data_IF_464110007125
#
_entry.id   IF_464110007125
#
_cell.length_a   1.000
_cell.length_b   1.000
_cell.length_c   1.000
_cell.angle_alpha   90.00
_cell.angle_beta   90.00
_cell.angle_gamma   90.00
#
_symmetry.space_group_name_H-M   'P 1'
#
loop_
_entity.id
_entity.type
_entity.pdbx_description
1 polymer ?
#
# COMPACT_ATOMS: atom_id res chain seq x y z
N UNK A 1 3.14 -44.67 -59.29
CA UNK A 1 2.91 -45.39 -57.68
C UNK A 1 3.54 -44.04 -56.84
N UNK A 2 3.32 -42.84 -56.28
CA UNK A 2 3.88 -42.77 -54.57
C UNK A 2 2.83 -42.01 -54.24
N UNK A 3 2.49 -42.40 -52.84
CA UNK A 3 1.96 -41.87 -51.98
C UNK A 3 2.63 -40.85 -50.91
N UNK A 4 1.93 -39.79 -51.03
CA UNK A 4 1.92 -39.07 -49.90
C UNK A 4 2.33 -39.72 -48.54
N UNK A 5 3.16 -38.88 -47.61
CA UNK A 5 2.86 -38.42 -45.89
C UNK A 5 3.16 -37.26 -45.81
N UNK A 6 2.88 -36.13 -45.52
CA UNK A 6 2.78 -34.91 -44.55
C UNK A 6 3.02 -35.94 -43.41
N UNK A 7 3.76 -35.83 -42.50
CA UNK A 7 3.85 -35.65 -41.20
C UNK A 7 3.36 -33.81 -40.44
N UNK A 8 2.51 -33.97 -39.99
CA UNK A 8 2.08 -32.90 -38.94
C UNK A 8 3.44 -32.92 -37.67
N UNK A 9 3.81 -32.09 -37.22
CA UNK A 9 4.92 -31.37 -36.18
C UNK A 9 3.05 -31.15 -35.22
N UNK A 10 3.11 -31.98 -34.47
CA UNK A 10 2.24 -31.77 -32.77
C UNK A 10 3.52 -30.87 -32.36
N UNK A 11 2.92 -29.44 -32.07
CA UNK A 11 3.03 -28.69 -30.81
C UNK A 11 2.92 -28.93 -29.61
N UNK A 12 3.40 -29.08 -28.36
CA UNK A 12 2.75 -29.77 -27.22
C UNK A 12 2.01 -28.05 -26.92
N UNK A 13 0.26 -28.14 -26.83
CA UNK A 13 -0.19 -27.20 -25.77
C UNK A 13 0.00 -27.65 -24.20
N UNK A 14 0.86 -27.68 -23.65
CA UNK A 14 0.67 -27.36 -22.60
C UNK A 14 1.73 -26.75 -21.30
N UNK A 15 1.15 -25.50 -21.43
CA UNK A 15 1.72 -25.12 -19.84
C UNK A 15 0.44 -24.21 -19.91
N UNK A 16 -0.39 -25.47 -18.86
CA UNK A 16 -1.50 -24.24 -17.98
C UNK A 16 -0.57 -23.88 -16.76
N UNK A 17 -0.26 -22.42 -16.62
CA UNK A 17 0.01 -21.50 -15.66
C UNK A 17 -0.56 -22.69 -14.19
N UNK A 18 -0.21 -23.68 -13.52
CA UNK A 18 -0.95 -23.73 -12.15
C UNK A 18 -0.87 -22.31 -11.26
N UNK A 19 -2.23 -21.58 -11.17
CA UNK A 19 -2.20 -20.82 -10.35
C UNK A 19 -2.56 -21.42 -9.04
N UNK A 20 -1.71 -21.47 -8.09
CA UNK A 20 -1.62 -22.28 -7.25
C UNK A 20 -2.45 -21.38 -6.01
N UNK A 21 -3.75 -21.84 -5.38
CA UNK A 21 -4.53 -21.11 -4.53
C UNK A 21 -3.82 -21.44 -3.17
N UNK A 22 -2.97 -20.74 -2.84
CA UNK A 22 -2.56 -20.56 -1.24
C UNK A 22 -3.65 -20.74 -0.04
N UNK A 23 -4.38 -21.29 -0.01
CA UNK A 23 -5.11 -21.47 1.09
C UNK A 23 -4.83 -20.77 2.82
N UNK A 24 -3.61 -20.75 2.98
CA UNK A 24 -2.81 -20.35 4.45
C UNK A 24 -2.39 -18.57 4.14
N UNK A 25 -3.10 -18.12 5.27
CA UNK A 25 -2.70 -16.44 5.26
C UNK A 25 -1.34 -16.32 5.36
N UNK A 26 -0.83 -15.49 4.51
CA UNK A 26 0.85 -15.47 4.34
C UNK A 26 1.51 -14.92 5.69
N UNK A 27 2.75 -15.52 5.95
CA UNK A 27 3.29 -14.92 7.01
C UNK A 27 3.46 -13.46 7.44
N UNK A 28 3.48 -12.97 8.09
CA UNK A 28 3.04 -11.55 8.63
C UNK A 28 4.79 -10.99 8.93
N UNK A 29 5.39 -10.12 9.07
CA UNK A 29 6.20 -9.92 9.29
C UNK A 29 6.39 -9.76 10.90
N UNK A 30 6.51 -10.53 11.74
CA UNK A 30 6.63 -10.01 13.52
C UNK A 30 7.45 -9.54 14.20
N UNK A 31 7.37 -8.13 14.62
CA UNK A 31 7.91 -7.37 15.49
C UNK A 31 8.26 -7.68 16.77
N UNK A 32 9.60 -7.47 17.63
CA UNK A 32 9.82 -7.64 18.79
C UNK A 32 9.09 -6.32 19.47
N UNK A 33 8.73 -5.98 20.33
CA UNK A 33 8.42 -5.20 21.23
C UNK A 33 9.42 -3.92 21.51
N UNK A 34 11.37 -4.09 21.27
CA UNK A 34 11.90 -3.19 21.43
C UNK A 34 12.20 -2.76 19.85
N UNK A 35 11.65 -3.33 18.05
CA UNK A 35 11.84 -2.71 17.09
C UNK A 35 9.98 -1.84 17.41
N UNK A 36 9.17 -1.86 17.53
CA UNK A 36 8.15 -1.27 17.83
C UNK A 36 8.53 0.19 18.91
N UNK A 37 9.24 -0.24 19.91
CA UNK A 37 9.75 0.71 20.70
C UNK A 37 10.23 1.87 20.27
N UNK A 38 11.27 1.37 18.95
CA UNK A 38 12.43 2.18 18.64
C UNK A 38 11.34 2.96 16.88
N UNK A 39 10.66 2.70 16.74
CA UNK A 39 9.05 3.23 16.01
C UNK A 39 8.85 5.00 16.56
N UNK A 40 9.08 6.08 16.09
CA UNK A 40 8.63 7.14 16.58
C UNK A 40 7.49 7.63 16.67
N UNK A 41 6.63 7.75 17.86
CA UNK A 41 4.99 8.20 17.86
C UNK A 41 4.92 9.51 17.66
N UNK A 42 4.52 10.30 16.51
CA UNK A 42 4.65 11.47 16.19
C UNK A 42 3.06 11.92 16.88
N UNK A 43 3.52 13.40 17.32
CA UNK A 43 2.60 14.28 17.54
C UNK A 43 1.55 14.61 16.82
N UNK A 44 -0.04 14.01 17.60
CA UNK A 44 -1.30 13.80 16.80
C UNK A 44 -2.45 15.04 17.61
N UNK A 45 -2.09 15.91 18.68
CA UNK A 45 -2.80 16.51 19.34
C UNK A 45 -2.42 17.92 18.91
N UNK A 46 -3.24 18.80 18.69
CA UNK A 46 -3.69 20.28 18.07
C UNK A 46 -4.99 20.84 18.60
N UNK A 47 -5.14 22.34 18.78
CA UNK A 47 -6.50 22.76 18.67
C UNK A 47 -7.14 22.51 17.59
N UNK A 48 -8.29 22.07 18.09
CA UNK A 48 -9.71 21.72 16.95
C UNK A 48 -10.25 23.19 16.59
N UNK A 49 -10.14 23.74 17.64
CA UNK A 49 -10.50 25.41 17.54
C UNK A 49 -9.68 26.22 16.36
N UNK A 50 -8.82 25.29 16.50
CA UNK A 50 -7.97 26.43 15.13
C UNK A 50 -7.35 25.79 14.33
N UNK A 51 -8.03 24.32 14.23
CA UNK A 51 -7.74 23.90 12.82
C UNK A 51 -8.58 24.24 11.72
N UNK A 52 -8.39 24.06 11.06
CA UNK A 52 -9.51 23.72 9.37
C UNK A 52 -9.71 23.30 8.89
N UNK A 53 -11.02 22.67 9.12
CA UNK A 53 -11.20 21.50 9.26
C UNK A 53 -11.16 20.96 7.86
N UNK A 54 -11.72 21.98 6.62
CA UNK A 54 -11.42 21.40 5.42
C UNK A 54 -10.67 20.98 5.10
N UNK A 55 -9.30 20.88 5.59
CA UNK A 55 -8.10 20.54 5.30
C UNK A 55 -7.84 18.61 5.64
N UNK A 56 -9.06 18.15 6.49
CA UNK A 56 -9.24 16.77 7.19
C UNK A 56 -9.40 16.21 5.67
N UNK A 57 -10.47 16.40 4.72
CA UNK A 57 -10.11 15.50 3.43
C UNK A 57 -8.70 15.50 2.93
N UNK A 58 -7.77 15.96 3.20
CA UNK A 58 -6.49 15.78 2.76
C UNK A 58 -5.11 15.46 3.98
N UNK A 59 -5.22 15.64 5.11
CA UNK A 59 -4.49 15.52 6.12
C UNK A 59 -5.27 14.81 7.22
N UNK A 60 -5.09 13.78 7.24
CA UNK A 60 -5.70 12.94 8.17
C UNK A 60 -4.63 11.45 8.11
N UNK A 61 -4.75 10.85 9.01
CA UNK A 61 -4.67 9.53 9.51
C UNK A 61 -5.10 8.48 9.84
N UNK A 62 -5.06 7.22 9.51
CA UNK A 62 -5.73 5.94 10.24
C UNK A 62 -5.91 5.64 11.42
N UNK A 63 -7.08 5.01 12.27
CA UNK A 63 -7.06 4.27 13.38
C UNK A 63 -8.28 3.42 13.14
N UNK A 64 -7.48 1.80 13.70
CA UNK A 64 -8.43 0.64 14.32
C UNK A 64 -8.59 0.37 15.64
N UNK A 65 -9.52 0.29 16.20
CA UNK A 65 -9.44 -0.09 17.56
C UNK A 65 -9.24 -1.81 17.98
N UNK A 66 -8.30 -2.02 18.59
CA UNK A 66 -7.63 -3.32 19.31
C UNK A 66 -6.93 -3.95 17.94
N UNK A 67 -6.49 -3.32 17.41
CA UNK A 67 -5.46 -3.33 16.09
C UNK A 67 -3.79 -3.14 17.04
N UNK A 68 -3.14 -4.56 16.59
CA UNK A 68 -2.10 -4.42 16.67
C UNK A 68 -1.10 -3.91 15.80
N UNK A 69 0.48 -3.32 15.97
CA UNK A 69 1.17 -3.27 15.18
C UNK A 69 1.88 -4.28 14.25
N UNK A 70 1.91 -5.25 14.22
CA UNK A 70 2.08 -5.92 12.77
C UNK A 70 0.85 -5.73 12.11
N UNK A 71 0.10 -6.43 12.27
CA UNK A 71 -1.48 -6.10 11.77
C UNK A 71 -1.54 -4.91 10.58
N UNK A 72 -1.60 -3.79 11.87
CA UNK A 72 -1.32 -2.18 11.30
C UNK A 72 -0.30 -2.25 10.30
N UNK A 73 0.80 -2.60 10.42
CA UNK A 73 2.33 -2.82 9.21
C UNK A 73 1.58 -3.15 7.99
N UNK A 74 0.86 -3.99 8.31
CA UNK A 74 0.20 -4.82 7.29
C UNK A 74 -0.29 -4.78 6.11
N UNK A 75 -1.25 -4.48 6.91
CA UNK A 75 -2.71 -3.37 5.80
C UNK A 75 -2.35 -1.81 5.46
N UNK A 76 -1.39 -0.81 6.07
CA UNK A 76 -0.64 0.00 5.75
C UNK A 76 0.00 -0.28 4.59
N UNK A 77 1.19 -1.15 4.41
CA UNK A 77 2.35 -1.35 3.29
C UNK A 77 0.95 -2.07 2.20
N UNK A 78 0.43 -2.54 2.14
CA UNK A 78 -0.81 -3.56 1.11
C UNK A 78 -1.39 -2.24 0.75
N UNK A 79 -1.71 -1.54 1.27
CA UNK A 79 -2.55 0.02 0.70
C UNK A 79 -1.67 0.61 0.17
N UNK A 80 -0.86 1.10 0.69
CA UNK A 80 0.70 1.92 0.08
C UNK A 80 0.60 1.13 -1.22
N UNK A 81 1.05 -0.45 -1.44
CA UNK A 81 1.65 -0.96 -2.71
C UNK A 81 0.53 -0.90 -3.73
N UNK A 82 -0.93 -1.17 -3.64
CA UNK A 82 -2.16 -0.86 -4.25
C UNK A 82 -1.89 0.59 -4.72
N UNK A 83 -1.72 1.58 -3.95
CA UNK A 83 -2.22 3.05 -4.27
C UNK A 83 -1.10 3.39 -4.77
N UNK A 84 0.31 2.90 -4.81
CA UNK A 84 1.08 3.52 -5.66
C UNK A 84 1.69 3.16 -7.19
N UNK A 85 0.89 2.12 -7.92
CA UNK A 85 0.84 1.53 -8.95
C UNK A 85 2.06 1.30 -9.14
N UNK A 86 2.79 0.79 -7.88
CA UNK A 86 3.81 -0.22 -7.81
C UNK A 86 3.16 -1.10 -8.44
N UNK A 87 3.06 -2.16 -9.41
CA UNK A 87 2.72 -3.46 -9.75
C UNK A 87 4.45 -3.79 -8.66
N UNK A 88 3.88 -5.15 -8.15
CA UNK A 88 4.89 -5.61 -6.48
C UNK A 88 6.37 -5.85 -7.49
N UNK A 89 6.12 -5.57 -8.84
CA UNK A 89 7.09 -6.35 -9.46
C UNK A 89 8.15 -5.89 -10.97
N UNK A 90 7.79 -4.44 -10.71
CA UNK A 90 8.86 -3.31 -11.13
C UNK A 90 10.18 -3.29 -10.93
N UNK A 91 10.51 -3.90 -9.99
CA UNK A 91 12.07 -3.34 -9.35
C UNK A 91 13.03 -4.31 -8.48
N UNK A 92 12.18 -5.77 -8.28
CA UNK A 92 13.13 -6.51 -7.28
C UNK A 92 14.01 -7.74 -8.07
N UNK A 93 14.43 -8.08 -7.93
CA UNK A 93 15.32 -8.72 -8.27
C UNK A 93 14.85 -10.43 -8.51
N UNK A 94 14.58 -10.90 -9.62
CA UNK A 94 13.76 -12.24 -9.62
C UNK A 94 13.73 -13.30 -8.32
N UNK A 95 14.78 -13.48 -7.42
CA UNK A 95 14.49 -14.40 -6.36
C UNK A 95 13.88 -13.86 -5.12
N UNK A 96 14.06 -12.47 -4.98
CA UNK A 96 12.62 -11.94 -4.40
C UNK A 96 11.52 -11.74 -4.55
N UNK A 97 11.11 -11.83 -5.86
CA UNK A 97 9.40 -11.86 -6.64
C UNK A 97 8.93 -13.40 -6.52
N UNK A 98 9.69 -14.23 -5.98
CA UNK A 98 9.61 -15.46 -5.53
C UNK A 98 9.18 -15.70 -3.88
N UNK A 99 9.73 -14.78 -3.29
CA UNK A 99 9.32 -14.36 -1.55
C UNK A 99 8.08 -13.55 -1.64
N UNK A 100 8.18 -12.96 -2.23
CA UNK A 100 7.11 -11.59 -2.06
C UNK A 100 5.93 -11.99 -2.64
N UNK A 101 5.50 -12.88 -3.66
CA UNK A 101 5.02 -14.02 -4.54
C UNK A 101 4.20 -14.91 -3.10
N UNK A 102 5.26 -15.59 -3.09
CA UNK A 102 5.17 -16.42 -1.28
C UNK A 102 4.15 -15.90 -0.16
N UNK A 103 4.42 -14.12 -0.09
CA UNK A 103 4.12 -13.67 1.13
C UNK A 103 3.19 -12.63 0.88
N UNK A 104 2.82 -11.93 0.03
CA UNK A 104 1.92 -11.17 -0.69
C UNK A 104 0.80 -11.77 -1.58
N UNK A 105 0.98 -12.75 -2.44
CA UNK A 105 -0.17 -13.14 -3.32
C UNK A 105 -0.25 -12.62 -4.77
N UNK A 106 -1.29 -13.33 -5.00
CA UNK A 106 -0.77 -13.33 -7.05
C UNK A 106 -1.68 -12.36 -7.50
N UNK A 107 -3.28 -12.03 -6.74
CA UNK A 107 -4.14 -11.48 -7.00
C UNK A 107 -3.59 -9.75 -6.97
N UNK A 108 -2.44 -9.42 -6.05
CA UNK A 108 -2.22 -8.23 -6.49
C UNK A 108 -1.42 -7.49 -7.50
N UNK A 109 -0.92 -8.53 -8.79
CA UNK A 109 -0.52 -8.32 -9.79
C UNK A 109 -0.83 -7.94 -10.98
N UNK A 110 -2.61 -7.48 -10.90
CA UNK A 110 -2.96 -7.63 -12.33
C UNK A 110 -4.08 -6.23 -12.44
N UNK A 111 -3.60 -5.54 -11.30
CA UNK A 111 -4.27 -4.37 -11.66
C UNK A 111 -3.12 -2.97 -11.02
N UNK A 112 -3.34 -2.32 -12.57
CA UNK A 112 -2.25 -1.06 -12.50
C UNK A 112 -0.53 -1.13 -12.87
N UNK A 113 -0.34 -1.91 -13.84
CA UNK A 113 1.14 -1.73 -14.06
C UNK A 113 1.35 -0.77 -14.86
N UNK A 114 2.95 -0.98 -14.55
CA UNK A 114 3.90 0.77 -14.66
C UNK A 114 3.55 1.62 -16.36
N UNK A 115 3.23 0.87 -17.17
CA UNK A 115 2.89 1.38 -18.42
C UNK A 115 2.00 2.46 -18.25
N UNK A 116 0.82 2.04 -17.72
CA UNK A 116 -0.48 3.09 -17.46
C UNK A 116 0.05 4.45 -16.29
N UNK A 117 0.79 4.27 -15.38
CA UNK A 117 1.11 5.29 -14.82
C UNK A 117 2.39 5.61 -15.61
N UNK A 118 2.94 5.85 -16.30
CA UNK A 118 3.61 6.43 -17.19
C UNK A 118 2.98 7.43 -18.42
N UNK A 119 1.84 6.94 -18.68
CA UNK A 119 0.97 7.54 -19.82
C UNK A 119 0.04 8.99 -18.56
N UNK A 120 -0.44 8.26 -17.25
CA UNK A 120 -1.18 9.41 -16.63
C UNK A 120 -0.45 9.85 -16.47
N UNK A 121 1.04 10.36 -15.84
CA UNK A 121 1.54 11.32 -15.25
C UNK A 121 2.41 12.64 -16.55
N UNK A 122 1.96 11.65 -17.70
CA UNK A 122 2.08 12.85 -18.76
C UNK A 122 1.10 14.08 -18.84
N UNK A 123 -0.16 13.54 -18.09
CA UNK A 123 -1.87 14.10 -18.89
C UNK A 123 -2.44 14.90 -17.63
N UNK A 124 -2.08 13.75 -16.64
CA UNK A 124 -2.97 14.73 -15.15
C UNK A 124 -2.18 15.19 -14.13
N UNK A 125 -0.43 14.96 -14.34
CA UNK A 125 0.19 15.80 -13.29
C UNK A 125 0.63 15.25 -12.06
N UNK A 126 1.27 15.91 -11.53
CA UNK A 126 1.64 15.39 -9.88
C UNK A 126 0.35 16.02 -8.93
N UNK A 127 -0.27 16.35 -9.39
CA UNK A 127 -1.82 16.45 -8.17
C UNK A 127 -2.47 15.92 -8.45
N UNK A 128 -3.15 15.46 -9.60
CA UNK A 128 -3.73 14.06 -9.76
C UNK A 128 -3.78 12.94 -9.33
N UNK A 129 -2.25 12.69 -9.35
CA UNK A 129 -1.78 11.49 -8.46
C UNK A 129 -1.38 11.20 -7.47
N UNK A 130 -1.47 12.53 -6.44
CA UNK A 130 -1.36 12.50 -4.76
C UNK A 130 -2.91 12.57 -4.55
N UNK A 131 -3.64 12.70 -5.41
CA UNK A 131 -5.13 13.02 -5.12
C UNK A 131 -5.31 11.31 -5.13
N UNK A 132 -5.34 10.52 -6.31
CA UNK A 132 -5.67 9.37 -6.43
C UNK A 132 -4.80 8.09 -5.53
N UNK A 133 -3.55 8.32 -4.90
CA UNK A 133 -2.91 7.54 -4.22
C UNK A 133 -4.29 8.12 -2.81
N UNK A 134 -4.67 9.36 -2.22
CA UNK A 134 -5.17 9.93 -1.27
C UNK A 134 -6.37 8.60 -1.10
N UNK A 135 -7.28 8.72 -2.19
CA UNK A 135 -8.28 7.98 -2.17
C UNK A 135 -8.65 6.55 -2.37
N UNK A 136 -7.35 5.87 -3.26
CA UNK A 136 -6.80 4.50 -3.09
C UNK A 136 -6.18 4.11 -1.19
N UNK A 137 -5.73 4.71 -0.75
CA UNK A 137 -5.59 4.83 0.93
C UNK A 137 -6.79 4.62 1.55
N UNK A 138 -7.54 5.67 1.47
CA UNK A 138 -8.87 5.91 1.78
C UNK A 138 -10.11 4.71 1.53
N UNK A 139 -9.71 4.41 0.49
CA UNK A 139 -10.65 2.91 0.31
C UNK A 139 -10.19 1.61 0.78
N UNK A 140 -8.84 1.69 0.59
CA UNK A 140 -8.49 -0.21 0.70
C UNK A 140 -8.32 -0.16 2.33
N UNK A 141 -7.91 1.41 3.06
CA UNK A 141 -7.84 0.81 4.29
C UNK A 141 -9.95 1.43 5.12
N UNK A 142 -10.44 1.55 4.34
CA UNK A 142 -12.06 1.88 5.15
C UNK A 142 -12.43 0.09 4.80
N UNK A 143 -11.76 -0.23 3.96
CA UNK A 143 -12.49 -1.40 3.88
C UNK A 143 -12.08 -2.31 4.73
N UNK A 144 -10.65 -2.21 5.44
CA UNK A 144 -10.22 -2.81 6.60
C UNK A 144 -10.45 -2.71 7.65
N UNK A 145 -11.60 -1.56 7.90
CA UNK A 145 -11.96 -1.17 8.66
C UNK A 145 -11.31 0.24 9.94
N UNK A 146 -10.60 0.28 9.22
CA UNK A 146 -9.68 2.03 9.64
C UNK A 146 -10.53 2.77 9.15
N UNK A 147 -10.72 3.53 10.61
CA UNK A 147 -11.21 5.22 10.35
C UNK A 147 -10.59 6.10 9.96
N UNK A 148 -10.91 7.47 9.78
CA UNK A 148 -10.17 8.51 9.45
C UNK A 148 -10.10 9.82 10.74
N UNK A 149 -8.95 9.94 11.25
CA UNK A 149 -9.09 11.34 11.86
C UNK A 149 -8.22 12.43 11.53
N UNK A 150 -8.91 13.45 11.47
CA UNK A 150 -8.51 14.89 11.20
C UNK A 150 -6.58 15.30 11.58
N UNK A 151 -5.98 15.54 11.09
CA UNK A 151 -5.19 16.04 11.50
C UNK A 151 -4.26 17.39 10.93
N UNK A 152 -3.78 18.29 11.66
CA UNK A 152 -2.81 19.63 10.73
C UNK A 152 -1.88 19.31 10.25
N UNK A 153 -1.43 19.72 9.08
CA UNK A 153 -0.77 19.53 7.61
C UNK A 153 0.79 19.06 8.49
N UNK A 154 1.55 20.31 9.18
CA UNK A 154 2.94 20.32 9.74
C UNK A 154 2.87 18.97 10.69
N UNK A 155 1.86 18.68 11.26
CA UNK A 155 2.08 17.17 12.22
C UNK A 155 1.99 16.19 11.25
N UNK A 156 0.63 16.38 10.12
CA UNK A 156 0.70 14.93 9.36
C UNK A 156 1.76 14.81 8.47
N UNK A 157 2.63 15.91 7.62
CA UNK A 157 3.86 15.62 7.39
C UNK A 157 4.98 15.30 8.45
N UNK A 158 4.86 15.01 9.29
CA UNK A 158 5.86 14.47 9.88
C UNK A 158 5.95 13.10 9.83
N UNK A 159 4.89 12.44 9.33
CA UNK A 159 4.69 10.71 9.43
C UNK A 159 4.35 10.36 8.09
N UNK A 160 3.68 10.95 7.28
CA UNK A 160 3.07 10.64 6.13
C UNK A 160 4.62 11.43 4.82
N UNK A 161 3.84 10.70 3.46
CA UNK A 161 4.93 11.33 2.38
C UNK A 161 3.86 11.58 1.44
N UNK A 162 3.69 12.39 0.41
CA UNK A 162 3.21 12.85 -0.71
C UNK A 162 4.21 12.42 -1.93
N UNK A 163 3.61 11.45 -3.07
CA UNK A 163 4.70 11.05 -4.17
C UNK A 163 3.83 11.94 -5.01
N UNK A 164 4.38 13.08 -5.80
CA UNK A 164 4.31 13.78 -6.77
C UNK A 164 5.00 13.28 -8.49
N UNK A 165 6.36 14.12 -8.82
CA UNK A 165 6.64 13.79 -10.48
C UNK A 165 8.33 12.15 -9.72
N UNK A 166 8.48 12.21 -8.43
CA UNK A 166 9.33 11.44 -8.03
C UNK A 166 8.91 10.38 -6.87
N UNK A 167 9.11 9.36 -6.67
CA UNK A 167 8.84 8.38 -5.56
C UNK A 167 9.82 9.01 -4.20
N UNK A 168 9.19 8.79 -3.68
CA UNK A 168 10.04 8.52 -2.34
C UNK A 168 11.45 7.68 -1.83
N UNK A 169 12.25 8.33 -1.44
CA UNK A 169 13.15 6.77 -0.89
C UNK A 169 12.71 5.70 -0.65
N UNK A 170 13.39 4.58 -0.32
CA UNK A 170 12.43 3.42 -0.37
C UNK A 170 12.86 3.31 1.39
N UNK A 171 14.00 3.41 1.80
CA UNK A 171 14.22 3.44 2.94
C UNK A 171 13.05 4.92 3.75
N UNK A 172 13.16 5.51 3.28
CA UNK A 172 12.13 7.21 4.08
C UNK A 172 10.84 6.52 3.85
N UNK A 173 10.22 6.07 2.97
CA UNK A 173 8.93 5.08 2.93
C UNK A 173 8.87 4.54 3.87
N UNK A 174 9.72 3.63 3.96
CA UNK A 174 9.42 2.23 5.18
C UNK A 174 9.25 3.43 6.33
N UNK A 175 10.31 4.14 6.99
CA UNK A 175 9.96 4.39 7.94
C UNK A 175 8.79 4.96 8.41
N UNK A 176 8.16 5.96 7.48
CA UNK A 176 7.02 6.67 7.29
C UNK A 176 5.94 5.50 7.37
N UNK A 177 6.29 4.68 6.55
CA UNK A 177 5.11 3.75 7.02
C UNK A 177 5.08 3.06 8.10
N UNK A 178 6.13 2.25 8.61
CA UNK A 178 6.18 1.59 10.31
C UNK A 178 5.56 2.97 10.86
N UNK A 179 5.62 4.21 11.23
CA UNK A 179 5.51 5.60 12.05
C UNK A 179 3.81 5.62 11.80
N UNK A 180 3.04 5.14 10.51
CA UNK A 180 2.35 5.34 10.47
C UNK A 180 1.02 4.21 10.33
N UNK A 181 1.95 2.72 10.83
CA UNK A 181 1.39 1.67 11.59
C UNK A 181 1.33 1.81 13.34
N UNK A 182 2.36 2.54 13.97
CA UNK A 182 2.42 3.11 14.95
C UNK A 182 1.58 3.78 15.21
N UNK A 183 0.86 4.82 14.79
CA UNK A 183 -0.29 6.04 14.94
C UNK A 183 -1.49 4.60 14.62
N UNK A 184 -1.91 3.57 13.69
CA UNK A 184 -3.36 3.12 13.57
C UNK A 184 -3.36 2.33 14.37
N UNK A 185 -2.33 1.88 15.07
CA UNK A 185 -2.15 0.92 15.95
C UNK A 185 -2.47 1.43 17.43
N UNK A 186 -2.11 2.67 17.77
CA UNK A 186 -1.83 3.34 18.52
C UNK A 186 -2.73 3.52 19.62
N UNK A 187 -3.27 4.52 20.78
CA UNK A 187 -4.19 4.98 21.41
C UNK A 187 -5.68 5.33 20.63
N UNK A 188 -6.72 5.42 21.43
CA UNK A 188 -8.03 6.02 20.78
C UNK A 188 -8.00 7.40 20.41
N UNK A 189 -7.67 7.92 19.27
CA UNK A 189 -7.44 9.40 18.74
C UNK A 189 -8.98 9.84 19.55
N UNK A 190 -9.07 11.31 20.14
CA UNK A 190 -9.78 11.65 21.04
C UNK A 190 -10.59 13.08 20.02
N UNK A 191 -10.01 13.07 18.73
CA UNK A 191 -11.00 13.92 17.82
C UNK A 191 -11.98 13.27 17.18
N UNK A 192 -13.07 13.99 16.61
CA UNK A 192 -13.67 13.54 15.59
C UNK A 192 -13.13 12.79 14.71
N UNK A 193 -13.80 11.39 14.03
CA UNK A 193 -13.81 10.54 12.80
C UNK A 193 -14.07 11.96 11.80
N UNK A 194 -13.41 11.34 10.69
CA UNK A 194 -13.59 12.22 9.38
C UNK A 194 -14.74 11.24 8.60
N UNK A 195 -15.53 11.65 8.13
CA UNK A 195 -16.30 10.98 7.10
C UNK A 195 -15.87 10.51 6.17
N UNK A 196 -16.38 8.88 5.95
CA UNK A 196 -15.78 8.23 4.36
C UNK A 196 -15.11 9.11 3.30
#
# INVERSE_FOLDING_TARGET
MGFSRLALLALPLSVAAQAQYVDEPLPQREFTEAEIEAVPMPALQFDMAEAKVDDFEKYFYFHREDTDFATAYYDITECDALSSGISFYAGVDGGQMAANMVQYGVLAGAIGGAIGGMMADAIFGSGERRKQRRLNMRNCMFYKGYDRYGLEKDLWQEFNFEEGNSQTEATERENKLLMQARVASGPKPEQGRVEP
#
